data_IF_917966894352
#
_entry.id   IF_917966894352
#
_cell.length_a   1.000
_cell.length_b   1.000
_cell.length_c   1.000
_cell.angle_alpha   90.00
_cell.angle_beta   90.00
_cell.angle_gamma   90.00
#
_symmetry.space_group_name_H-M   'P 1'
#
loop_
_entity.id
_entity.type
_entity.pdbx_description
1 polymer ?
#
# COMPACT_ATOMS: atom_id res chain seq x y z
N UNK A 1 -28.57 -2.67 -9.52
CA UNK A 1 -27.40 -2.87 -10.37
C UNK A 1 -26.74 -1.51 -10.00
N UNK A 2 -25.52 -1.62 -9.46
CA UNK A 2 -24.77 -0.36 -8.99
C UNK A 2 -24.08 0.16 -10.18
N UNK A 3 -24.09 1.56 -10.62
CA UNK A 3 -24.06 2.47 -11.43
C UNK A 3 -22.18 2.41 -11.16
N UNK A 4 -21.12 2.17 -12.19
CA UNK A 4 -20.05 2.35 -12.00
C UNK A 4 -19.81 3.79 -12.22
N UNK A 5 -20.51 4.69 -13.13
CA UNK A 5 -20.72 6.08 -13.24
C UNK A 5 -21.20 6.81 -11.88
N UNK A 6 -22.05 6.32 -10.89
CA UNK A 6 -22.65 7.37 -9.48
C UNK A 6 -21.63 7.52 -8.88
N UNK A 7 -20.73 8.27 -8.85
CA UNK A 7 -20.06 8.74 -7.80
C UNK A 7 -20.40 9.98 -6.77
N UNK A 8 -22.11 10.13 -6.61
CA UNK A 8 -22.64 11.23 -6.27
C UNK A 8 -23.22 10.35 -5.04
N UNK A 9 -23.77 9.18 -5.21
CA UNK A 9 -24.72 7.66 -3.95
C UNK A 9 -23.74 6.87 -3.83
N UNK A 10 -22.10 6.89 -4.11
CA UNK A 10 -21.34 6.04 -3.92
C UNK A 10 -20.79 7.25 -1.87
N UNK A 11 -20.91 8.44 -2.05
CA UNK A 11 -20.41 9.07 -1.24
C UNK A 11 -21.89 9.06 0.17
N UNK A 12 -23.26 9.28 -0.23
CA UNK A 12 -24.35 9.12 0.65
C UNK A 12 -23.96 7.24 1.49
N UNK A 13 -23.86 6.45 0.38
CA UNK A 13 -23.56 5.02 1.14
C UNK A 13 -22.71 5.27 1.76
N UNK A 14 -21.37 5.62 1.96
CA UNK A 14 -20.28 5.35 2.26
C UNK A 14 -20.19 5.30 3.90
N UNK A 15 -19.89 4.28 4.36
CA UNK A 15 -20.06 4.15 6.07
C UNK A 15 -19.06 5.09 6.52
N UNK A 16 -19.23 5.30 8.02
CA UNK A 16 -18.36 6.27 8.99
C UNK A 16 -16.90 5.91 8.44
N UNK A 17 -16.95 4.23 8.75
CA UNK A 17 -15.60 4.08 8.67
C UNK A 17 -14.81 4.06 7.23
N UNK A 18 -15.47 4.11 6.12
CA UNK A 18 -15.09 4.83 4.82
C UNK A 18 -14.64 6.08 5.00
N UNK A 19 -15.44 6.92 5.19
CA UNK A 19 -15.35 8.37 5.16
C UNK A 19 -13.69 8.48 6.23
N UNK A 20 -13.43 7.66 7.27
CA UNK A 20 -12.10 8.19 8.46
C UNK A 20 -11.05 7.91 7.62
N UNK A 21 -11.42 6.76 6.46
CA UNK A 21 -10.14 6.31 5.61
C UNK A 21 -10.01 7.12 4.60
N UNK A 22 -10.86 7.97 3.65
CA UNK A 22 -10.75 8.55 2.67
C UNK A 22 -10.09 10.05 3.39
N UNK A 23 -10.34 10.30 4.43
CA UNK A 23 -9.70 11.77 5.11
C UNK A 23 -8.51 11.03 5.63
N UNK A 24 -8.30 10.06 6.30
CA UNK A 24 -6.82 9.73 6.85
C UNK A 24 -5.85 9.99 5.29
N UNK A 25 -6.54 8.72 4.47
CA UNK A 25 -5.44 8.83 2.81
C UNK A 25 -5.56 10.30 2.93
N UNK A 26 -6.26 10.94 2.36
CA UNK A 26 -5.78 12.64 2.28
C UNK A 26 -4.98 13.78 3.12
N UNK A 27 -5.15 13.25 4.40
CA UNK A 27 -3.95 13.78 5.17
C UNK A 27 -2.40 12.98 4.71
N UNK A 28 -2.52 11.88 4.34
CA UNK A 28 -1.13 11.52 4.03
C UNK A 28 -0.36 11.69 2.36
N UNK A 29 -1.42 11.94 1.83
CA UNK A 29 -0.70 12.61 0.60
C UNK A 29 -0.48 13.90 0.60
N UNK A 30 -1.22 14.76 1.76
CA UNK A 30 -1.27 16.03 1.68
C UNK A 30 -0.02 16.24 2.62
N UNK A 31 1.09 14.57 3.28
CA UNK A 31 2.04 15.17 3.83
C UNK A 31 3.56 14.62 2.38
N UNK A 32 2.64 14.34 1.22
CA UNK A 32 3.56 13.71 0.33
C UNK A 32 4.06 12.10 0.35
N UNK A 33 2.97 11.49 1.32
CA UNK A 33 3.32 10.04 0.93
C UNK A 33 2.48 9.63 0.27
N UNK A 34 2.52 8.36 -0.38
CA UNK A 34 1.96 7.61 -1.24
C UNK A 34 1.64 6.04 -0.51
N UNK A 35 0.86 5.50 -0.71
CA UNK A 35 0.11 4.36 0.01
C UNK A 35 0.52 3.16 -1.14
N UNK A 36 1.68 2.82 -0.52
CA UNK A 36 1.97 1.34 -1.05
C UNK A 36 1.63 0.05 0.20
N UNK A 37 2.53 -0.62 0.70
CA UNK A 37 1.91 -1.20 1.93
C UNK A 37 1.73 -0.27 2.37
N UNK A 38 2.19 0.71 2.97
CA UNK A 38 1.97 1.59 4.26
C UNK A 38 2.76 2.62 3.30
N UNK A 39 1.78 3.80 4.30
CA UNK A 39 1.78 5.38 4.13
C UNK A 39 3.40 5.76 4.14
N UNK A 40 4.23 6.11 3.01
CA UNK A 40 5.99 6.63 2.78
C UNK A 40 6.11 7.18 1.68
N UNK A 41 7.12 8.43 2.13
CA UNK A 41 7.76 9.17 0.88
C UNK A 41 8.71 8.18 0.30
N UNK A 42 9.11 8.69 -1.44
CA UNK A 42 9.42 7.83 -1.99
C UNK A 42 10.99 7.75 -1.19
N UNK A 43 11.63 8.96 -0.86
CA UNK A 43 12.94 8.37 0.53
C UNK A 43 11.89 7.33 1.02
N UNK A 44 11.94 7.32 1.92
CA UNK A 44 11.23 5.87 3.18
C UNK A 44 10.99 4.69 2.41
N UNK A 45 10.43 5.03 1.56
CA UNK A 45 10.31 3.38 0.36
C UNK A 45 11.24 3.42 -0.20
N UNK A 46 12.09 3.71 -0.60
CA UNK A 46 13.10 3.65 -1.30
C UNK A 46 14.65 2.67 0.02
N UNK A 47 14.36 3.68 1.28
CA UNK A 47 15.33 3.16 2.14
C UNK A 47 14.51 1.44 2.62
N UNK A 48 13.44 1.37 3.01
CA UNK A 48 12.44 0.03 3.72
C UNK A 48 12.99 -0.78 2.24
N UNK A 49 12.72 -0.45 1.10
CA UNK A 49 13.20 -1.68 0.16
C UNK A 49 14.62 -2.21 0.08
N UNK A 50 15.95 -0.94 0.54
CA UNK A 50 17.00 -1.40 0.63
C UNK A 50 17.36 -2.30 1.73
N UNK A 51 16.77 -1.97 2.83
CA UNK A 51 16.53 -2.66 3.49
C UNK A 51 16.36 -4.21 3.79
N UNK A 52 15.01 -3.99 3.04
CA UNK A 52 14.81 -5.34 2.78
C UNK A 52 15.12 -6.26 1.76
N UNK A 53 16.13 -5.50 0.69
CA UNK A 53 17.07 -6.28 -0.05
C UNK A 53 18.27 -6.71 1.07
N UNK A 54 19.02 -6.53 2.05
CA UNK A 54 19.57 -6.62 2.80
C UNK A 54 19.25 -7.90 3.71
N UNK A 55 18.29 -7.73 3.94
CA UNK A 55 17.25 -9.09 4.96
C UNK A 55 16.78 -10.27 3.94
N UNK A 56 16.67 -10.25 2.82
CA UNK A 56 16.41 -11.11 1.59
C UNK A 56 17.79 -11.76 1.82
N UNK A 57 17.28 -13.33 2.52
CA UNK A 57 18.45 -14.62 2.22
C UNK A 57 18.81 -14.72 1.12
N UNK A 58 20.23 -14.66 0.54
CA UNK A 58 20.45 -15.08 -0.40
C UNK A 58 20.21 -16.64 -0.83
N UNK A 59 19.41 -16.98 -1.69
CA UNK A 59 18.96 -18.32 -1.90
C UNK A 59 20.50 -19.08 -1.94
N UNK A 60 20.43 -19.62 -0.86
CA UNK A 60 21.58 -20.50 -0.76
C UNK A 60 21.44 -21.70 -1.81
N UNK A 61 21.90 -21.87 -3.21
CA UNK A 61 21.13 -23.03 -4.23
C UNK A 61 21.60 -24.20 -3.52
N UNK A 62 20.63 -24.62 -2.17
CA UNK A 62 21.07 -25.86 -2.06
C UNK A 62 19.95 -26.77 -3.12
N UNK A 63 21.18 -27.19 -4.18
CA UNK A 63 20.58 -28.19 -5.55
C UNK A 63 20.16 -29.39 -4.75
N UNK A 64 19.30 -29.32 -5.13
CA UNK A 64 18.22 -30.30 -4.74
C UNK A 64 19.08 -32.17 -5.81
N UNK A 65 20.08 -31.99 -4.73
CA UNK A 65 20.96 -33.44 -4.70
C UNK A 65 20.00 -34.51 -4.83
N UNK A 66 19.85 -35.56 -6.08
CA UNK A 66 18.93 -36.65 -6.35
C UNK A 66 19.21 -37.32 -4.81
N UNK A 67 17.95 -38.19 -4.59
CA UNK A 67 18.15 -39.95 -4.52
C UNK A 67 16.87 -40.12 -4.88
#
# INVERSE_FOLDING_TARGET
MKDANDKKTADLLASPGAKRQAAYAERQRAQGRRQRSFWLTDSEAGQVMALLEQLRPQEVEHGDEKT
#
